data_IF_753172584650
#
_entry.id   IF_753172584650
#
_cell.length_a   1.000
_cell.length_b   1.000
_cell.length_c   1.000
_cell.angle_alpha   90.00
_cell.angle_beta   90.00
_cell.angle_gamma   90.00
#
_symmetry.space_group_name_H-M   'P 1'
#
loop_
_entity.id
_entity.type
_entity.pdbx_description
1 polymer ?
#
# COMPACT_ATOMS: atom_id res chain seq x y z
N UNK A 1 45.40 17.94 4.18
CA UNK A 1 44.20 18.21 4.45
C UNK A 1 43.48 18.65 2.87
N UNK A 2 42.54 17.31 2.52
CA UNK A 2 42.19 17.18 1.31
C UNK A 2 40.92 18.30 1.52
N UNK A 3 41.14 19.38 0.59
CA UNK A 3 39.95 19.96 0.06
C UNK A 3 38.96 19.51 -0.40
N UNK A 4 37.50 19.38 0.26
CA UNK A 4 36.51 18.57 0.30
C UNK A 4 35.52 20.07 -1.06
N UNK A 5 35.98 19.77 -2.50
CA UNK A 5 35.52 20.83 -3.19
C UNK A 5 33.94 21.04 -3.02
N UNK A 6 33.25 21.89 -2.81
CA UNK A 6 32.00 22.46 -3.05
C UNK A 6 31.19 21.56 -4.39
N UNK A 7 31.80 21.20 -5.25
CA UNK A 7 30.93 20.00 -6.52
C UNK A 7 30.58 19.09 -5.76
N UNK A 8 31.00 18.28 -5.11
CA UNK A 8 31.17 17.07 -4.45
C UNK A 8 29.50 16.86 -3.32
N UNK A 9 29.45 18.45 -2.52
CA UNK A 9 28.74 19.06 -1.97
C UNK A 9 27.35 19.15 -2.77
N UNK A 10 27.54 19.72 -3.66
CA UNK A 10 26.52 20.24 -4.61
C UNK A 10 25.83 19.16 -5.26
N UNK A 11 27.10 17.76 -5.78
CA UNK A 11 26.69 17.19 -6.50
C UNK A 11 25.61 16.04 -5.51
N UNK A 12 26.05 16.19 -4.04
CA UNK A 12 25.77 15.00 -3.01
C UNK A 12 23.79 15.68 -2.73
N UNK A 13 24.17 17.07 -3.02
CA UNK A 13 22.59 17.88 -2.48
C UNK A 13 21.82 17.46 -4.02
N UNK A 14 21.85 17.93 -4.88
CA UNK A 14 21.71 17.24 -6.25
C UNK A 14 21.17 15.80 -6.21
N UNK A 15 21.57 15.04 -5.63
CA UNK A 15 21.67 13.52 -5.79
C UNK A 15 20.90 13.24 -4.57
N UNK A 16 20.10 14.31 -3.85
CA UNK A 16 19.10 14.07 -3.11
C UNK A 16 17.60 13.97 -4.55
N UNK A 17 17.49 12.65 -5.23
CA UNK A 17 16.48 12.40 -5.97
C UNK A 17 15.39 12.77 -4.88
N UNK A 18 14.17 13.87 -5.03
CA UNK A 18 13.51 14.27 -3.95
C UNK A 18 12.51 12.98 -4.45
N UNK A 19 12.37 11.64 -3.15
CA UNK A 19 11.33 10.54 -3.20
C UNK A 19 9.67 11.25 -3.71
N UNK A 20 9.43 10.23 -4.51
CA UNK A 20 7.70 10.91 -5.12
C UNK A 20 6.91 10.25 -3.95
N UNK A 21 6.87 9.24 -3.41
CA UNK A 21 6.51 9.11 -1.52
C UNK A 21 7.49 9.07 -0.79
N UNK A 22 7.30 9.84 0.06
CA UNK A 22 8.05 9.59 1.88
C UNK A 22 6.82 9.88 2.76
N UNK A 23 7.56 8.89 3.56
CA UNK A 23 6.96 8.64 4.96
C UNK A 23 8.09 8.48 5.91
N UNK A 24 7.51 9.59 7.14
CA UNK A 24 8.91 9.57 8.08
C UNK A 24 7.80 9.10 9.79
N UNK A 25 8.23 8.02 10.09
CA UNK A 25 8.08 8.03 11.78
C UNK A 25 6.30 8.45 11.72
N UNK A 26 5.39 7.52 10.58
CA UNK A 26 4.43 7.74 10.90
C UNK A 26 3.83 7.26 11.54
N UNK A 27 3.05 7.63 12.51
CA UNK A 27 1.49 6.93 13.83
C UNK A 27 0.51 7.54 13.77
N UNK A 28 -0.55 6.46 13.71
CA UNK A 28 -1.71 6.41 13.56
C UNK A 28 -2.41 5.78 14.52
N UNK A 29 -3.97 6.43 15.34
CA UNK A 29 -4.42 5.34 15.99
C UNK A 29 -5.64 5.83 16.23
N UNK A 30 -6.45 4.92 16.83
CA UNK A 30 -8.10 5.02 16.92
C UNK A 30 -8.66 4.95 18.14
N UNK A 31 -9.61 5.42 18.33
CA UNK A 31 -10.22 5.51 19.69
C UNK A 31 -11.26 4.75 19.08
N UNK A 32 -11.46 3.69 20.24
CA UNK A 32 -12.25 2.47 20.50
C UNK A 32 -12.96 2.59 22.24
N UNK A 33 -14.25 1.94 22.38
CA UNK A 33 -14.71 1.13 23.67
C UNK A 33 -13.71 1.06 24.14
N UNK A 34 -13.07 -0.08 24.30
CA UNK A 34 -11.78 -0.92 24.70
C UNK A 34 -10.47 -0.28 24.60
N UNK A 35 -10.32 1.22 24.18
CA UNK A 35 -9.31 1.73 24.57
C UNK A 35 -8.23 2.59 23.49
N UNK A 36 -7.17 2.91 23.27
CA UNK A 36 -6.51 3.93 22.52
C UNK A 36 -5.90 2.05 21.35
N UNK A 37 -6.45 2.13 20.26
CA UNK A 37 -5.49 1.44 19.34
C UNK A 37 -4.44 1.95 18.52
N UNK A 38 -3.07 1.01 19.07
CA UNK A 38 -2.37 1.78 17.76
C UNK A 38 -1.64 0.86 16.46
N UNK A 39 -2.26 1.34 15.76
CA UNK A 39 -2.88 1.15 14.27
C UNK A 39 -1.66 1.22 13.32
N UNK A 40 -0.76 2.32 13.20
CA UNK A 40 0.75 2.58 12.88
C UNK A 40 1.39 2.96 14.04
N UNK A 41 2.76 2.64 14.40
CA UNK A 41 4.08 3.25 15.10
C UNK A 41 5.19 3.30 14.00
N UNK A 42 5.54 4.56 14.10
CA UNK A 42 6.43 4.80 13.29
C UNK A 42 6.96 3.90 12.12
N UNK A 43 6.10 3.86 10.98
CA UNK A 43 6.19 3.87 10.12
C UNK A 43 6.98 4.56 9.02
N UNK A 44 8.15 4.26 7.99
CA UNK A 44 9.19 4.85 7.69
C UNK A 44 9.20 3.94 5.95
N UNK A 45 8.92 4.73 5.05
CA UNK A 45 9.78 4.14 3.47
C UNK A 45 9.71 5.20 3.08
N UNK A 46 10.19 5.45 1.53
CA UNK A 46 10.35 6.24 0.32
C UNK A 46 10.24 4.96 -0.64
N UNK A 47 9.62 5.69 -1.86
CA UNK A 47 9.55 5.35 -2.72
C UNK A 47 9.87 6.03 -4.34
N UNK A 48 10.57 5.83 -5.32
CA UNK A 48 10.74 6.62 -6.43
C UNK A 48 9.91 6.84 -7.34
N UNK A 49 10.17 7.90 -8.27
CA UNK A 49 9.09 8.03 -9.26
C UNK A 49 8.84 6.81 -10.41
N UNK A 50 7.43 6.30 -10.71
CA UNK A 50 7.59 4.97 -11.18
C UNK A 50 7.78 3.92 -10.53
N UNK A 51 8.49 3.77 -9.55
CA UNK A 51 8.52 2.60 -8.49
C UNK A 51 6.99 2.10 -8.08
N UNK A 52 6.92 1.62 -7.80
CA UNK A 52 5.59 0.46 -6.96
C UNK A 52 6.06 -0.49 -5.50
N UNK A 53 5.22 -0.26 -4.19
CA UNK A 53 5.28 -0.75 -3.40
C UNK A 53 4.32 -1.56 -3.19
N UNK A 54 4.85 -3.14 -2.70
CA UNK A 54 4.04 -4.30 -1.87
C UNK A 54 3.66 -4.07 -0.83
N UNK A 55 2.72 -3.79 0.19
CA UNK A 55 2.45 -4.01 1.60
C UNK A 55 2.46 -5.43 2.06
N UNK A 56 2.98 -6.00 2.96
CA UNK A 56 2.58 -7.41 2.86
C UNK A 56 2.64 -7.37 4.70
N UNK A 57 1.60 -8.65 5.65
CA UNK A 57 1.74 -8.94 6.37
C UNK A 57 0.37 -9.35 6.97
N UNK A 58 0.13 -10.17 8.27
CA UNK A 58 -1.53 -10.63 8.67
C UNK A 58 -2.29 -9.72 8.74
N UNK A 59 -3.40 -10.38 9.16
CA UNK A 59 -4.74 -9.47 8.67
C UNK A 59 -4.98 -8.02 10.04
N UNK A 60 -5.34 -7.19 10.60
CA UNK A 60 -5.29 -5.97 11.10
C UNK A 60 -3.81 -5.75 12.06
N UNK A 61 -3.19 -5.58 11.15
CA UNK A 61 -1.71 -4.96 11.44
C UNK A 61 -0.96 -3.99 10.94
N UNK A 62 -2.14 -3.30 10.29
CA UNK A 62 -2.22 -1.75 9.82
C UNK A 62 -1.99 -1.54 8.53
N UNK A 63 -2.09 -2.55 7.58
CA UNK A 63 -1.87 -2.26 6.26
C UNK A 63 -2.83 -1.23 5.72
N UNK A 64 -4.28 -1.32 5.80
CA UNK A 64 -5.39 -0.15 5.50
C UNK A 64 -5.31 0.90 5.90
N UNK A 65 -5.07 0.75 7.21
CA UNK A 65 -4.94 2.06 8.12
C UNK A 65 -3.41 2.98 7.24
N UNK A 66 -2.45 2.62 6.75
CA UNK A 66 -1.40 3.44 6.20
C UNK A 66 -1.89 3.81 5.09
N UNK A 67 -2.70 3.17 3.79
CA UNK A 67 -3.40 3.84 2.87
C UNK A 67 -4.29 4.39 3.42
N UNK A 68 -5.35 4.64 4.49
CA UNK A 68 -6.22 5.44 5.04
C UNK A 68 -5.51 6.62 5.48
N UNK A 69 -4.30 6.82 6.03
CA UNK A 69 -3.50 7.70 6.54
C UNK A 69 -3.50 8.84 5.31
N UNK A 70 -2.62 8.37 4.29
CA UNK A 70 -2.37 8.88 3.42
C UNK A 70 -3.32 9.74 2.35
N UNK A 71 -4.55 8.88 1.99
CA UNK A 71 -5.81 9.90 1.92
C UNK A 71 -6.27 10.62 2.89
N UNK A 72 -5.77 10.55 3.90
CA UNK A 72 -6.81 11.51 5.00
C UNK A 72 -7.81 10.75 5.45
N UNK A 73 -8.13 9.88 5.25
CA UNK A 73 -9.87 9.02 6.10
C UNK A 73 -9.67 8.27 6.89
N UNK A 74 -9.61 9.17 7.82
CA UNK A 74 -9.31 7.81 9.02
C UNK A 74 -10.42 8.30 9.73
N UNK A 75 -11.37 7.08 9.96
CA UNK A 75 -12.50 7.20 10.93
C UNK A 75 -12.39 7.21 11.92
N UNK A 76 -13.09 8.03 13.09
CA UNK A 76 -12.64 7.35 14.89
C UNK A 76 -11.38 7.79 15.00
N UNK A 77 -10.18 8.28 14.28
CA UNK A 77 -8.85 7.86 14.84
C UNK A 77 -8.13 9.41 14.60
N UNK A 78 -6.84 9.45 14.57
CA UNK A 78 -6.02 10.74 13.81
C UNK A 78 -4.79 10.11 14.19
N UNK A 79 -3.86 11.01 12.71
CA UNK A 79 -1.81 10.64 12.76
C UNK A 79 -1.85 11.56 13.91
N UNK A 80 -1.06 10.63 15.09
CA UNK A 80 -0.28 11.94 15.72
C UNK A 80 0.86 11.60 15.65
N UNK A 81 1.29 11.35 14.68
CA UNK A 81 2.82 12.18 14.50
C UNK A 81 3.86 11.76 13.14
N UNK A 82 4.20 12.01 12.90
CA UNK A 82 5.32 11.98 11.13
C UNK A 82 4.60 12.60 10.17
N UNK A 83 5.65 12.52 9.11
CA UNK A 83 5.17 13.51 8.06
C UNK A 83 4.90 12.07 6.79
N UNK A 84 4.13 12.80 5.98
CA UNK A 84 3.69 12.57 4.64
C UNK A 84 4.48 13.57 3.53
N UNK A 85 5.07 13.00 2.63
CA UNK A 85 5.11 13.93 1.46
C UNK A 85 4.95 13.07 -0.03
N UNK A 86 4.06 13.97 -0.71
CA UNK A 86 4.14 13.22 -2.02
C UNK A 86 4.38 14.48 -2.82
N UNK A 87 5.61 13.77 -4.01
CA UNK A 87 5.96 15.02 -4.97
C UNK A 87 6.70 16.49 -4.31
N UNK A 88 6.96 15.89 -3.39
CA UNK A 88 8.31 16.98 -2.25
C UNK A 88 7.38 17.60 -1.59
N UNK A 89 5.59 17.49 -1.70
CA UNK A 89 4.84 18.03 -0.87
C UNK A 89 4.34 17.82 0.41
N UNK A 90 4.30 18.18 1.13
CA UNK A 90 3.79 17.78 2.85
C UNK A 90 2.29 17.55 2.49
N UNK A 91 1.57 16.68 2.71
CA UNK A 91 0.45 15.73 2.75
C UNK A 91 -0.50 16.93 3.72
N UNK A 92 0.13 16.87 5.03
CA UNK A 92 -0.26 16.49 6.61
C UNK A 92 -0.88 18.40 6.45
N UNK A 93 0.36 19.22 5.81
CA UNK A 93 0.25 20.63 5.93
C UNK A 93 -0.81 21.61 4.95
N UNK A 94 -1.42 20.57 4.32
CA UNK A 94 -2.36 20.86 3.60
C UNK A 94 -3.70 21.06 3.85
N UNK A 95 -4.42 22.18 3.84
CA UNK A 95 -5.91 22.16 4.28
C UNK A 95 -6.93 21.22 4.19
N UNK A 96 -8.24 20.58 4.67
CA UNK A 96 -9.07 19.69 3.88
C UNK A 96 -9.86 19.97 2.69
N UNK A 97 -9.95 20.75 2.52
CA UNK A 97 -10.54 21.12 1.20
C UNK A 97 -9.71 21.28 0.25
N UNK A 98 -8.06 21.93 0.45
CA UNK A 98 -7.47 22.22 -0.54
C UNK A 98 -6.94 20.57 -0.96
N UNK A 99 -7.08 19.50 -0.18
CA UNK A 99 -6.14 18.34 -0.25
C UNK A 99 -7.68 17.38 -0.81
N UNK A 100 -8.85 17.59 -0.40
CA UNK A 100 -9.97 17.27 -1.69
C UNK A 100 -10.21 18.01 -2.49
N UNK A 101 -10.25 18.74 -2.99
CA UNK A 101 -9.92 19.57 -3.75
C UNK A 101 -9.06 19.34 -5.10
N UNK A 102 -7.85 18.99 -4.71
CA UNK A 102 -6.47 19.19 -5.58
C UNK A 102 -5.58 18.14 -5.54
N UNK A 103 -5.61 16.89 -4.90
CA UNK A 103 -4.92 15.77 -4.46
C UNK A 103 -5.51 14.49 -4.39
N UNK A 104 -6.95 14.17 -3.59
CA UNK A 104 -7.34 13.15 -3.35
C UNK A 104 -8.40 13.05 -5.26
N UNK A 105 -8.05 12.00 -5.45
CA UNK A 105 -8.45 11.61 -6.78
C UNK A 105 -7.69 11.74 -8.00
N UNK A 106 -7.05 13.24 -7.63
CA UNK A 106 -6.61 13.72 -9.19
C UNK A 106 -5.06 13.15 -8.83
N UNK A 107 -4.60 13.02 -7.60
CA UNK A 107 -2.66 12.93 -7.40
C UNK A 107 -2.97 11.50 -6.97
N UNK A 108 -3.61 11.48 -5.73
CA UNK A 108 -3.83 9.81 -5.25
C UNK A 108 -5.22 9.38 -5.25
N UNK A 109 -5.08 8.58 -5.66
CA UNK A 109 -6.73 7.90 -5.58
C UNK A 109 -6.40 6.22 -4.86
N UNK A 110 -7.57 5.67 -4.47
CA UNK A 110 -7.34 4.01 -3.52
C UNK A 110 -8.78 3.84 -4.26
N UNK A 111 -8.13 2.57 -4.63
CA UNK A 111 -9.34 1.10 -4.42
C UNK A 111 -9.13 0.61 -2.63
N UNK A 112 -10.43 0.38 -2.34
CA UNK A 112 -10.44 0.34 -1.04
C UNK A 112 -10.61 -1.12 -1.19
N UNK A 113 -10.93 -2.27 0.23
CA UNK A 113 -10.62 -3.51 0.30
C UNK A 113 -12.42 -3.29 0.19
N UNK A 114 -12.65 -4.75 -0.66
CA UNK A 114 -14.19 -5.23 -0.91
C UNK A 114 -15.30 -4.34 -1.95
N UNK A 115 -14.31 -3.62 -2.50
CA UNK A 115 -14.40 -2.40 -3.62
C UNK A 115 -15.33 -2.78 -4.90
N UNK A 116 -16.12 -4.24 -4.67
CA UNK A 116 -16.70 -5.02 -5.72
C UNK A 116 -17.95 -4.45 -4.83
N UNK A 117 -18.39 -4.19 -3.98
CA UNK A 117 -19.59 -3.70 -3.70
C UNK A 117 -19.76 -2.38 -3.20
N UNK A 118 -18.74 -1.73 -3.28
CA UNK A 118 -18.78 0.40 -2.99
C UNK A 118 -19.78 0.71 -4.34
N UNK A 119 -19.22 -0.61 -5.61
CA UNK A 119 -20.67 -0.19 -6.59
C UNK A 119 -22.46 -0.05 -6.50
N UNK A 120 -22.93 1.26 -6.53
CA UNK A 120 -24.35 1.73 -6.21
C UNK A 120 -25.01 0.85 -6.80
N UNK A 121 -26.02 -0.30 -6.94
CA UNK A 121 -26.62 -1.35 -7.38
C UNK A 121 -27.78 -0.48 -8.72
N UNK A 122 -28.14 0.58 -8.45
CA UNK A 122 -29.12 1.75 -8.56
C UNK A 122 -28.82 2.30 -9.57
N UNK A 123 -27.33 2.48 -9.70
CA UNK A 123 -26.94 3.30 -10.81
C UNK A 123 -26.06 2.36 -11.77
N UNK A 124 -26.23 2.91 -13.25
CA UNK A 124 -25.23 2.37 -14.29
C UNK A 124 -24.09 2.73 -14.41
N UNK A 125 -23.09 2.13 -14.59
CA UNK A 125 -21.43 2.29 -14.10
C UNK A 125 -21.28 3.77 -15.14
N UNK A 126 -21.77 4.06 -16.29
CA UNK A 126 -21.88 5.34 -16.91
C UNK A 126 -22.56 6.50 -15.87
N UNK A 127 -23.30 6.08 -15.08
CA UNK A 127 -23.90 6.79 -14.08
C UNK A 127 -22.71 7.35 -12.64
N UNK A 128 -22.10 6.14 -12.24
CA UNK A 128 -21.40 6.14 -11.21
C UNK A 128 -19.88 6.79 -11.68
N UNK A 129 -19.78 6.69 -13.06
CA UNK A 129 -17.93 7.89 -13.43
C UNK A 129 -18.61 8.67 -13.55
N UNK A 130 -19.77 9.24 -14.02
CA UNK A 130 -20.29 10.63 -14.39
C UNK A 130 -20.41 11.61 -13.11
N UNK A 131 -21.01 10.65 -12.22
CA UNK A 131 -20.86 11.29 -10.28
C UNK A 131 -19.70 11.54 -10.00
N UNK A 132 -18.43 11.04 -10.00
CA UNK A 132 -16.92 10.90 -9.86
C UNK A 132 -16.55 12.16 -10.83
N UNK A 133 -16.87 12.29 -12.29
CA UNK A 133 -16.33 13.70 -12.93
C UNK A 133 -16.90 14.70 -12.35
N UNK A 134 -18.16 15.06 -11.98
CA UNK A 134 -18.83 16.30 -11.86
C UNK A 134 -18.45 16.62 -10.36
N UNK A 135 -18.12 15.97 -9.48
CA UNK A 135 -17.74 15.98 -7.81
C UNK A 135 -16.26 16.23 -8.01
N UNK A 136 -15.30 16.32 -9.54
CA UNK A 136 -14.82 16.60 -9.34
C UNK A 136 -14.49 17.95 -10.09
N UNK A 137 -15.35 18.58 -10.57
CA UNK A 137 -15.56 19.51 -11.78
C UNK A 137 -14.52 19.34 -13.03
N UNK A 138 -14.95 17.81 -13.57
CA UNK A 138 -14.18 17.78 -14.92
C UNK A 138 -14.54 18.72 -15.65
N UNK A 139 -13.73 19.23 -16.97
CA UNK A 139 -13.85 19.83 -17.80
C UNK A 139 -13.95 18.94 -18.96
N UNK A 140 -13.29 18.33 -19.09
CA UNK A 140 -13.36 17.30 -20.54
C UNK A 140 -14.32 16.59 -20.44
N UNK A 141 -14.56 15.68 -21.81
CA UNK A 141 -15.16 15.03 -22.51
C UNK A 141 -15.82 13.94 -21.68
N UNK A 142 -17.21 13.95 -21.11
CA UNK A 142 -17.30 12.96 -19.96
C UNK A 142 -17.42 11.60 -20.50
N UNK A 143 -18.02 10.97 -21.79
CA UNK A 143 -18.43 10.17 -22.03
C UNK A 143 -16.76 9.04 -22.78
N UNK A 144 -16.15 10.21 -23.59
CA UNK A 144 -14.84 10.01 -24.44
C UNK A 144 -13.66 8.99 -22.96
N UNK A 145 -13.72 10.23 -21.73
CA UNK A 145 -13.18 10.09 -20.85
C UNK A 145 -13.23 8.86 -20.30
N UNK A 146 -14.31 8.43 -19.58
CA UNK A 146 -15.10 6.86 -19.36
C UNK A 146 -14.82 6.25 -20.54
N UNK A 147 -14.91 6.05 -21.34
CA UNK A 147 -14.63 4.90 -22.64
C UNK A 147 -13.02 4.42 -22.37
N UNK A 148 -12.20 6.16 -22.43
CA UNK A 148 -10.96 5.72 -22.55
C UNK A 148 -10.65 4.50 -20.85
N UNK A 149 -11.00 5.51 -19.83
CA UNK A 149 -10.68 4.58 -18.60
C UNK A 149 -11.54 2.90 -18.62
N UNK A 150 -12.31 2.97 -19.51
CA UNK A 150 -13.06 1.39 -19.52
C UNK A 150 -11.56 0.83 -19.77
N UNK A 151 -11.13 1.15 -21.24
CA UNK A 151 -10.33 0.71 -22.02
C UNK A 151 -9.07 0.39 -21.87
N UNK A 152 -8.53 1.36 -20.58
CA UNK A 152 -7.37 0.62 -20.03
C UNK A 152 -7.31 -0.24 -18.95
N UNK A 153 -8.37 -0.32 -18.46
CA UNK A 153 -8.67 -2.01 -18.23
C UNK A 153 -9.33 -2.84 -18.73
N UNK A 154 -9.39 -3.44 -20.04
CA UNK A 154 -9.50 -4.24 -20.71
C UNK A 154 -11.31 -4.30 -20.79
N UNK A 155 -11.87 -3.31 -20.46
CA UNK A 155 -13.59 -3.52 -20.67
C UNK A 155 -13.83 -2.69 -21.90
N UNK A 156 -14.86 -2.75 -22.61
CA UNK A 156 -15.31 -2.04 -23.91
C UNK A 156 -15.93 -0.76 -23.11
N UNK A 157 -16.97 -0.76 -24.00
CA UNK A 157 -18.01 0.62 -24.25
C UNK A 157 -19.33 0.06 -23.86
N UNK A 158 -19.61 -1.40 -24.05
CA UNK A 158 -20.93 -2.30 -23.69
C UNK A 158 -21.32 -2.19 -22.51
N UNK A 159 -20.45 -1.73 -21.43
CA UNK A 159 -20.98 -2.00 -19.97
C UNK A 159 -21.58 -0.57 -19.43
N UNK A 160 -21.36 0.36 -20.11
CA UNK A 160 -21.67 1.84 -19.66
C UNK A 160 -23.28 1.76 -19.24
N UNK A 161 -24.17 1.32 -19.53
CA UNK A 161 -25.69 1.15 -19.41
C UNK A 161 -25.42 -0.36 -18.39
N UNK A 162 -25.05 -1.19 -18.50
CA UNK A 162 -25.18 -2.26 -17.58
C UNK A 162 -24.88 -1.75 -15.81
N UNK A 163 -26.01 -2.40 -14.66
CA UNK A 163 -25.87 -2.28 -13.55
C UNK A 163 -24.77 -2.80 -13.08
N UNK A 164 -24.31 -2.89 -11.70
CA UNK A 164 -23.47 -3.93 -11.28
C UNK A 164 -24.28 -5.38 -10.81
N UNK A 165 -24.87 -5.78 -10.85
CA UNK A 165 -25.73 -6.79 -10.49
C UNK A 165 -25.44 -7.80 -12.07
N UNK A 166 -25.61 -7.36 -13.08
CA UNK A 166 -25.07 -7.45 -14.44
C UNK A 166 -23.41 -7.67 -14.82
N UNK A 167 -22.89 -7.15 -14.14
CA UNK A 167 -21.36 -7.67 -14.42
C UNK A 167 -20.55 -8.56 -13.40
N UNK A 168 -19.54 -9.07 -13.82
CA UNK A 168 -19.11 -10.27 -12.89
C UNK A 168 -17.79 -10.06 -11.90
N UNK A 169 -17.57 -10.76 -10.94
CA UNK A 169 -16.71 -10.09 -10.08
C UNK A 169 -15.81 -9.36 -10.86
N UNK A 170 -15.01 -9.52 -11.67
CA UNK A 170 -13.34 -9.35 -12.17
C UNK A 170 -14.09 -8.40 -12.95
N UNK A 171 -15.10 -8.23 -13.67
CA UNK A 171 -15.86 -6.57 -14.31
C UNK A 171 -15.82 -5.60 -13.22
N UNK A 172 -16.39 -5.90 -12.41
CA UNK A 172 -16.83 -5.07 -10.88
C UNK A 172 -15.24 -4.21 -10.71
N UNK A 173 -14.41 -5.77 -10.44
CA UNK A 173 -13.24 -5.16 -9.69
C UNK A 173 -12.50 -4.23 -11.02
N UNK A 174 -12.46 -4.50 -11.72
CA UNK A 174 -12.40 -3.69 -13.03
C UNK A 174 -12.77 -2.13 -13.41
N UNK A 175 -13.94 -2.07 -13.68
CA UNK A 175 -14.94 -0.91 -13.41
C UNK A 175 -13.87 0.15 -11.80
N UNK A 176 -14.25 -0.60 -10.81
CA UNK A 176 -13.51 0.19 -9.90
C UNK A 176 -12.10 0.89 -9.73
N UNK A 177 -11.27 -0.47 -10.63
CA UNK A 177 -10.27 -0.04 -10.82
C UNK A 177 -10.06 1.45 -11.96
N UNK A 178 -11.00 1.08 -12.39
CA UNK A 178 -11.03 2.56 -13.75
C UNK A 178 -11.89 3.61 -13.21
N UNK A 179 -12.60 3.86 -12.20
CA UNK A 179 -13.40 4.49 -11.24
C UNK A 179 -11.70 5.17 -11.00
N UNK A 180 -10.66 4.47 -10.15
CA UNK A 180 -9.77 5.27 -9.36
C UNK A 180 -8.99 5.96 -10.23
N UNK A 181 -8.86 5.56 -11.22
CA UNK A 181 -7.72 5.79 -12.42
C UNK A 181 -8.65 6.87 -13.64
N UNK A 182 -9.72 7.45 -13.27
CA UNK A 182 -10.76 8.20 -14.61
C UNK A 182 -10.01 9.68 -14.19
N UNK A 183 -9.26 9.82 -13.45
CA UNK A 183 -8.25 11.34 -13.27
C UNK A 183 -7.57 11.37 -13.13
N UNK A 184 -6.89 10.41 -13.92
CA UNK A 184 -5.52 10.06 -14.49
C UNK A 184 -4.46 10.21 -12.87
N UNK A 185 -4.49 9.84 -11.39
CA UNK A 185 -3.97 10.43 -10.77
C UNK A 185 -2.68 9.25 -10.88
N UNK A 186 -1.76 10.33 -10.98
CA UNK A 186 0.01 9.89 -10.49
C UNK A 186 -0.01 8.46 -9.51
N UNK A 187 -0.43 8.77 -8.42
CA UNK A 187 -0.19 7.39 -7.40
C UNK A 187 -1.90 7.00 -7.20
N UNK A 188 -1.39 5.33 -6.89
CA UNK A 188 -3.25 4.70 -6.91
C UNK A 188 -2.52 3.56 -5.50
N UNK A 189 -3.19 3.61 -4.51
CA UNK A 189 -3.65 2.77 -3.63
C UNK A 189 -4.24 1.56 -3.65
N UNK A 190 -4.01 0.59 -3.91
CA UNK A 190 -5.08 -0.49 -4.01
C UNK A 190 -5.17 -1.49 -2.64
N UNK A 191 -5.95 -1.65 -2.10
CA UNK A 191 -6.09 -1.99 -0.56
C UNK A 191 -6.79 -3.49 -1.21
N UNK A 192 -5.97 -4.49 -0.96
CA UNK A 192 -6.76 -6.13 -1.68
C UNK A 192 -7.08 -6.56 -2.78
N UNK A 193 -6.70 -6.03 -3.91
CA UNK A 193 -7.57 -5.61 -5.16
C UNK A 193 -7.85 -6.77 -5.83
N UNK A 194 -7.35 -8.26 -5.22
CA UNK A 194 -7.73 -9.22 -5.66
C UNK A 194 -8.08 -10.27 -5.44
N UNK A 195 -8.79 -10.20 -3.70
CA UNK A 195 -9.37 -10.91 -2.99
C UNK A 195 -10.90 -11.12 -3.52
N UNK A 196 -11.28 -12.30 -3.07
CA UNK A 196 -12.19 -12.78 -3.70
C UNK A 196 -12.65 -12.71 -4.67
N UNK A 197 -11.52 -13.14 -5.39
CA UNK A 197 -11.88 -13.58 -7.16
C UNK A 197 -10.97 -14.79 -7.01
N UNK A 198 -11.65 -15.31 -8.30
CA UNK A 198 -10.70 -16.94 -8.87
C UNK A 198 -9.33 -16.64 -8.73
N UNK A 199 -8.37 -17.92 -9.51
CA UNK A 199 -7.05 -17.40 -9.87
C UNK A 199 -6.82 -17.06 -11.09
N UNK A 200 -7.81 -17.19 -11.95
CA UNK A 200 -7.13 -16.72 -12.95
C UNK A 200 -7.76 -15.48 -13.54
N UNK A 201 -8.61 -15.00 -12.84
CA UNK A 201 -9.05 -13.50 -12.69
C UNK A 201 -7.93 -12.77 -11.78
N UNK A 202 -7.71 -13.03 -11.04
CA UNK A 202 -6.57 -12.51 -10.08
C UNK A 202 -5.25 -11.98 -10.86
N UNK A 203 -4.80 -13.27 -11.71
CA UNK A 203 -3.52 -13.37 -12.66
C UNK A 203 -3.77 -11.77 -13.89
N UNK A 204 -4.98 -12.07 -14.12
CA UNK A 204 -5.54 -11.19 -15.11
C UNK A 204 -5.28 -9.39 -14.46
N UNK A 205 -6.23 -9.45 -13.32
CA UNK A 205 -5.79 -7.88 -12.43
C UNK A 205 -4.12 -7.83 -11.84
N UNK A 206 -3.11 -8.95 -11.58
CA UNK A 206 -1.77 -8.77 -11.68
C UNK A 206 -1.88 -8.08 -12.86
N UNK A 207 -1.98 -8.56 -14.38
CA UNK A 207 -1.27 -8.13 -15.26
C UNK A 207 -1.35 -6.62 -15.62
N UNK A 208 -2.91 -6.50 -15.45
CA UNK A 208 -3.90 -5.16 -15.82
C UNK A 208 -2.44 -4.35 -14.86
N UNK A 209 -2.20 -4.66 -13.52
CA UNK A 209 -1.34 -3.62 -12.13
C UNK A 209 -0.21 -2.97 -13.27
N UNK A 210 0.66 -4.16 -14.23
CA UNK A 210 1.89 -4.27 -14.41
C UNK A 210 1.95 -3.63 -16.11
N UNK A 211 0.76 -3.56 -16.98
CA UNK A 211 0.42 -3.21 -17.86
C UNK A 211 0.30 -1.14 -17.29
N UNK A 212 -0.53 -0.90 -16.17
CA UNK A 212 -0.99 0.56 -16.09
C UNK A 212 0.72 0.78 -15.54
N UNK A 213 1.60 0.32 -14.84
CA UNK A 213 2.61 0.40 -14.30
C UNK A 213 3.41 1.07 -15.67
N UNK A 214 3.56 -0.21 -16.77
CA UNK A 214 4.11 0.18 -17.94
C UNK A 214 4.15 1.89 -18.68
N UNK A 215 2.87 2.15 -18.63
CA UNK A 215 1.86 3.11 -18.44
C UNK A 215 2.25 4.65 -17.75
N UNK A 216 2.55 4.69 -16.80
CA UNK A 216 3.32 5.64 -15.99
C UNK A 216 2.45 5.93 -15.01
N UNK A 217 1.99 4.73 -14.30
CA UNK A 217 1.51 4.88 -12.93
C UNK A 217 2.46 4.59 -11.73
N UNK A 218 2.49 4.91 -10.44
CA UNK A 218 2.65 4.60 -9.62
C UNK A 218 1.76 3.78 -8.50
N UNK A 219 2.52 2.36 -8.15
CA UNK A 219 1.01 2.11 -7.02
C UNK A 219 1.09 1.65 -5.71
N UNK A 220 0.73 1.42 -4.37
CA UNK A 220 1.04 1.13 -3.20
C UNK A 220 0.00 -0.38 -3.13
N UNK A 221 0.50 -1.50 -3.36
CA UNK A 221 -0.41 -2.18 -3.13
C UNK A 221 -0.56 -3.09 -2.00
N UNK A 222 -1.99 -3.20 -1.14
CA UNK A 222 -1.96 -3.71 0.13
C UNK A 222 -2.57 -5.33 -0.20
N UNK A 223 -1.35 -6.36 -0.13
CA UNK A 223 -2.21 -7.58 -0.18
C UNK A 223 -1.58 -8.82 1.06
N UNK A 224 -2.31 -9.60 1.41
CA UNK A 224 -1.62 -10.79 2.09
C UNK A 224 -0.81 -12.05 1.04
N UNK A 225 -1.02 -11.85 0.11
CA UNK A 225 -0.58 -12.67 -0.97
C UNK A 225 0.85 -12.48 -1.27
N UNK A 226 1.96 -12.61 -0.87
CA UNK A 226 3.45 -11.95 -1.39
C UNK A 226 3.86 -12.26 -2.92
N UNK A 227 2.98 -13.51 -3.40
CA UNK A 227 3.20 -13.72 -4.87
C UNK A 227 2.90 -13.20 -6.07
N UNK A 228 1.45 -12.22 -5.44
CA UNK A 228 0.96 -10.94 -5.86
C UNK A 228 2.00 -9.73 -5.87
N UNK A 229 2.65 -9.52 -4.63
CA UNK A 229 3.46 -8.38 -5.06
C UNK A 229 4.51 -8.37 -5.63
N UNK A 230 5.26 -9.39 -5.36
CA UNK A 230 6.20 -9.83 -6.51
C UNK A 230 6.57 -9.53 -7.66
N UNK A 231 4.94 -9.82 -8.40
CA UNK A 231 4.74 -9.53 -9.73
C UNK A 231 4.95 -8.12 -10.19
N UNK A 232 4.51 -7.36 -9.00
CA UNK A 232 4.14 -6.19 -9.70
C UNK A 232 5.27 -4.73 -8.75
N UNK A 233 5.53 -5.27 -7.57
CA UNK A 233 6.39 -4.26 -6.70
C UNK A 233 7.76 -4.31 -7.00
N UNK A 234 8.62 -3.31 -7.02
CA UNK A 234 10.03 -2.83 -6.78
C UNK A 234 10.48 -2.98 -5.02
N UNK A 235 9.74 -2.53 -4.26
CA UNK A 235 10.03 -1.98 -3.24
C UNK A 235 8.80 -3.22 -2.40
N UNK A 236 9.26 -4.13 -1.07
CA UNK A 236 8.28 -4.96 -0.34
C UNK A 236 8.04 -4.22 1.17
N UNK A 237 7.16 -3.54 1.95
CA UNK A 237 7.34 -3.35 3.09
C UNK A 237 6.27 -4.55 3.95
N UNK A 238 7.00 -4.98 5.16
CA UNK A 238 6.54 -6.44 5.86
C UNK A 238 6.01 -5.81 7.33
N UNK A 239 4.63 -5.91 7.37
CA UNK A 239 3.96 -5.26 8.57
C UNK A 239 3.63 -6.22 9.57
N UNK A 240 4.19 -5.77 10.83
CA UNK A 240 3.37 -6.58 11.68
C UNK A 240 3.19 -5.67 12.92
N UNK A 241 1.90 -5.81 13.63
CA UNK A 241 1.64 -5.48 15.10
C UNK A 241 2.04 -3.49 14.95
N UNK A 242 1.31 -2.88 13.80
CA UNK A 242 1.23 -1.74 13.73
C UNK A 242 2.46 -0.87 12.98
N UNK A 243 3.58 -1.98 13.24
CA UNK A 243 5.12 -1.44 12.34
C UNK A 243 5.44 -2.04 11.39
N UNK A 244 6.14 -1.46 10.37
CA UNK A 244 7.05 -1.91 9.12
C UNK A 244 8.43 -2.56 9.81
N UNK A 245 7.91 -4.15 9.86
CA UNK A 245 8.82 -4.83 10.65
C UNK A 245 10.64 -4.88 9.69
N UNK A 246 10.29 -4.98 7.97
CA UNK A 246 11.53 -5.61 7.17
C UNK A 246 10.83 -4.72 6.18
N UNK A 247 11.71 -3.69 5.41
CA UNK A 247 11.58 -2.71 4.63
C UNK A 247 12.77 -2.53 3.33
N UNK A 248 12.75 -3.04 1.88
CA UNK A 248 13.50 -3.29 1.06
C UNK A 248 13.24 -3.51 -0.16
N UNK A 249 13.77 -3.45 -1.31
CA UNK A 249 14.11 -4.63 -2.41
C UNK A 249 13.08 -5.45 -2.43
N UNK A 250 12.29 -5.84 -3.58
CA UNK A 250 11.35 -7.00 -3.91
C UNK A 250 12.23 -7.94 -3.87
N UNK A 251 13.09 -8.18 -4.61
CA UNK A 251 14.55 -9.46 -4.52
C UNK A 251 15.41 -9.58 -3.19
N UNK A 252 15.53 -8.54 -2.22
CA UNK A 252 16.30 -8.65 -1.16
C UNK A 252 15.05 -9.19 -0.12
N UNK A 253 13.85 -9.01 0.01
CA UNK A 253 13.16 -9.54 0.66
C UNK A 253 12.55 -10.82 0.59
N UNK A 254 12.25 -11.44 -0.92
CA UNK A 254 12.18 -12.60 -0.94
C UNK A 254 13.05 -13.65 -1.01
N UNK A 255 14.40 -13.05 -1.65
CA UNK A 255 15.72 -14.05 -1.34
C UNK A 255 16.66 -14.18 -0.22
N UNK A 256 16.03 -13.36 0.64
CA UNK A 256 17.19 -12.78 1.75
C UNK A 256 16.39 -12.07 3.09
N UNK A 257 15.45 -12.39 2.94
CA UNK A 257 14.70 -12.00 3.86
C UNK A 257 15.07 -11.90 6.17
N UNK A 258 15.48 -11.15 6.15
CA UNK A 258 15.79 -10.53 7.57
C UNK A 258 15.37 -10.85 8.45
N UNK A 259 13.85 -10.47 8.88
CA UNK A 259 13.16 -10.63 10.05
C UNK A 259 12.55 -12.11 9.90
N UNK A 260 12.57 -12.33 11.47
CA UNK A 260 12.11 -13.81 11.70
C UNK A 260 10.60 -14.28 11.02
N UNK A 261 9.85 -12.86 10.90
CA UNK A 261 8.63 -12.85 10.70
C UNK A 261 8.55 -13.14 9.36
N UNK A 262 9.05 -11.99 8.61
CA UNK A 262 9.24 -12.79 7.30
C UNK A 262 9.63 -13.58 6.47
N UNK A 263 10.52 -14.41 7.14
CA UNK A 263 11.02 -15.80 6.94
C UNK A 263 9.55 -16.45 7.03
N UNK A 264 8.66 -16.84 8.43
CA UNK A 264 7.78 -17.35 8.89
C UNK A 264 6.88 -16.41 7.52
N UNK A 265 6.55 -15.86 7.30
CA UNK A 265 5.43 -15.49 6.18
C UNK A 265 5.96 -15.94 4.85
N UNK A 266 7.40 -16.15 4.35
CA UNK A 266 7.66 -16.49 3.16
C UNK A 266 8.05 -18.06 3.26
N UNK A 267 8.03 -19.07 3.99
CA UNK A 267 8.26 -20.26 4.60
C UNK A 267 6.51 -20.88 4.68
N UNK A 268 5.56 -20.04 4.57
CA UNK A 268 3.78 -20.65 5.03
C UNK A 268 3.50 -20.53 3.01
N UNK A 269 3.95 -20.09 2.28
CA UNK A 269 3.36 -20.21 0.80
C UNK A 269 3.83 -21.57 0.18
N UNK A 270 2.70 -21.94 0.01
CA UNK A 270 2.94 -23.35 -0.81
C UNK A 270 3.60 -23.55 -2.21
N UNK A 271 4.93 -24.26 -2.21
CA UNK A 271 5.94 -24.12 -3.38
C UNK A 271 5.11 -25.74 -3.99
N UNK A 272 5.28 -25.64 -5.17
CA UNK A 272 4.68 -26.67 -6.11
C UNK A 272 5.46 -27.66 -5.82
N UNK A 273 6.67 -27.55 -6.34
CA UNK A 273 7.91 -28.00 -6.45
C UNK A 273 8.53 -29.01 -5.36
N UNK A 274 8.03 -28.77 -4.27
CA UNK A 274 8.97 -28.99 -3.21
C UNK A 274 7.77 -30.14 -2.06
N UNK A 275 8.00 -31.54 -1.79
CA UNK A 275 7.41 -32.18 -0.75
C UNK A 275 7.28 -31.60 0.54
N UNK A 276 7.33 -30.22 0.77
CA UNK A 276 7.68 -29.63 2.08
C UNK A 276 6.30 -28.74 2.31
N UNK A 277 5.38 -29.10 3.31
CA UNK A 277 4.63 -28.87 3.83
C UNK A 277 4.56 -27.44 4.49
N UNK A 278 3.95 -26.44 3.87
CA UNK A 278 3.62 -24.97 4.98
C UNK A 278 3.87 -24.77 5.99
N UNK A 279 4.70 -24.02 6.47
CA UNK A 279 4.51 -23.68 8.24
C UNK A 279 4.49 -22.68 7.90
N UNK A 280 3.24 -23.21 9.23
CA UNK A 280 2.54 -21.96 10.02
C UNK A 280 3.43 -20.90 10.96
N UNK A 281 3.26 -19.56 11.01
CA UNK A 281 3.93 -19.04 12.32
C UNK A 281 2.77 -19.37 13.28
N UNK A 282 3.05 -20.17 14.48
CA UNK A 282 2.46 -20.39 15.99
C UNK A 282 2.17 -19.04 16.44
N UNK A 283 1.20 -19.40 17.17
CA UNK A 283 0.34 -18.21 18.11
C UNK A 283 -0.93 -17.59 17.40
N UNK A 284 -0.69 -15.98 18.03
CA UNK A 284 -2.10 -14.96 17.58
C UNK A 284 -1.44 -13.74 17.52
N UNK A 285 -1.69 -12.89 16.81
CA UNK A 285 -1.37 -11.58 16.43
C UNK A 285 -1.19 -10.57 17.80
N UNK A 286 -0.38 -9.77 18.02
CA UNK A 286 -0.60 -9.01 19.49
C UNK A 286 -2.12 -7.72 19.57
N UNK A 287 -1.53 -7.72 20.65
CA UNK A 287 -3.76 -7.31 20.77
C UNK A 287 -2.60 -5.59 20.60
N UNK A 288 -3.47 -4.59 19.05
CA UNK A 288 -2.43 -3.61 19.72
C UNK A 288 -3.66 -2.52 20.57
N UNK A 289 -4.38 -2.69 21.54
CA UNK A 289 -4.98 -1.86 22.78
C UNK A 289 -4.04 -2.25 23.73
N UNK A 290 -3.60 -0.39 23.64
CA UNK A 290 -2.16 -0.76 24.81
C UNK A 290 -0.72 -1.76 24.51
N UNK A 291 -0.73 -2.31 23.19
CA UNK A 291 0.39 -2.78 23.32
C UNK A 291 1.46 -2.95 23.60
N UNK A 292 2.29 -4.03 24.51
CA UNK A 292 3.67 -3.98 25.53
C UNK A 292 4.67 -3.29 24.98
N UNK A 293 5.62 -2.59 25.33
CA UNK A 293 6.81 -2.44 24.77
C UNK A 293 7.76 -3.33 24.50
N UNK A 294 8.48 -3.12 23.36
CA UNK A 294 9.44 -4.24 22.85
C UNK A 294 9.14 -4.35 21.66
N UNK A 295 9.48 -5.72 21.01
CA UNK A 295 9.17 -6.32 19.75
C UNK A 295 8.06 -6.70 19.37
N UNK A 296 6.96 -6.40 19.05
CA UNK A 296 5.78 -7.14 18.25
C UNK A 296 5.79 -8.22 18.55
N UNK A 297 6.83 -9.00 18.01
CA UNK A 297 7.00 -10.29 17.06
C UNK A 297 7.32 -11.35 18.38
N UNK A 298 7.50 -10.63 19.78
CA UNK A 298 8.85 -11.22 20.37
C UNK A 298 7.69 -12.62 21.24
N UNK A 299 6.77 -12.87 21.20
CA UNK A 299 5.73 -13.92 21.99
C UNK A 299 5.79 -15.08 20.91
N UNK A 300 6.07 -15.23 19.45
CA UNK A 300 5.89 -15.74 18.12
C UNK A 300 7.66 -16.17 17.66
N UNK A 301 8.37 -14.89 18.22
CA UNK A 301 9.55 -15.38 17.32
C UNK A 301 10.23 -16.56 17.81
N UNK A 302 11.19 -17.09 17.09
CA UNK A 302 11.99 -18.68 17.22
C UNK A 302 13.34 -18.02 17.99
N UNK A 303 13.46 -16.98 17.33
CA UNK A 303 14.90 -16.27 17.22
C UNK A 303 14.99 -15.15 19.04
N UNK A 304 13.49 -15.12 19.79
CA UNK A 304 13.82 -14.07 21.20
C UNK A 304 14.27 -14.50 21.83
N UNK A 305 15.12 -13.21 21.82
CA UNK A 305 16.13 -12.76 23.40
C UNK A 305 15.31 -11.71 24.36
N UNK A 306 16.11 -11.90 25.15
CA UNK A 306 15.81 -10.96 26.39
C UNK A 306 15.81 -9.64 25.82
N UNK A 307 17.00 -9.27 25.27
CA UNK A 307 16.80 -7.62 23.92
C UNK A 307 15.84 -7.66 23.61
N UNK A 308 14.84 -8.43 22.78
CA UNK A 308 13.74 -8.22 22.41
C UNK A 308 12.66 -7.48 22.94
N UNK A 309 12.48 -7.65 24.15
CA UNK A 309 11.87 -6.53 25.77
C UNK A 309 11.69 -4.85 25.24
N UNK A 310 12.60 -4.62 24.30
CA UNK A 310 13.27 -3.43 24.23
C UNK A 310 13.10 -3.20 22.47
N UNK A 311 12.18 -1.78 22.13
CA UNK A 311 11.92 -2.04 20.73
C UNK A 311 13.53 -1.72 20.02
N UNK A 312 13.31 -3.08 18.98
CA UNK A 312 14.69 -2.55 18.63
C UNK A 312 15.03 -1.28 17.67
N UNK A 313 15.68 -0.89 17.21
CA UNK A 313 16.06 0.31 16.23
C UNK A 313 15.82 -0.22 14.76
N UNK A 314 16.29 1.07 13.87
CA UNK A 314 16.20 0.48 12.39
C UNK A 314 17.58 0.17 12.07
N UNK A 315 17.99 -1.79 11.69
CA UNK A 315 19.21 -1.64 11.30
C UNK A 315 19.09 -1.94 9.64
N UNK A 316 20.11 -0.96 9.25
CA UNK A 316 20.35 -0.98 7.74
C UNK A 316 20.29 -2.60 6.71
N UNK A 317 19.75 -2.33 5.67
CA UNK A 317 20.30 -3.82 4.63
C UNK A 317 20.50 -3.06 3.54
N UNK A 318 21.02 -3.91 2.85
CA UNK A 318 21.11 -3.63 1.05
C UNK A 318 20.54 -2.39 0.79
N UNK A 319 18.94 -2.39 0.64
CA UNK A 319 18.34 -1.75 0.21
C UNK A 319 17.29 -1.23 0.74
N UNK A 320 17.39 -1.31 2.22
CA UNK A 320 16.17 -0.81 3.07
C UNK A 320 16.63 -0.75 4.48
N UNK A 321 15.74 -1.64 5.51
CA UNK A 321 16.17 -1.47 6.77
C UNK A 321 15.41 -2.74 7.43
N UNK A 322 15.53 -3.19 8.75
CA UNK A 322 15.07 -3.88 9.10
C UNK A 322 15.02 -4.17 10.99
N UNK A 323 14.00 -4.49 11.37
CA UNK A 323 13.61 -3.93 12.78
C UNK A 323 13.68 -4.93 14.10
N UNK A 324 15.02 -5.70 13.77
CA UNK A 324 15.29 -6.78 14.49
C UNK A 324 16.61 -6.76 15.07
N UNK A 325 16.87 -7.19 16.69
CA UNK A 325 17.92 -7.27 17.45
C UNK A 325 19.25 -8.31 17.02
N UNK A 326 18.60 -8.90 16.20
CA UNK A 326 19.30 -10.08 15.47
C UNK A 326 20.81 -9.02 14.71
N UNK A 327 20.59 -8.25 14.26
CA UNK A 327 21.50 -7.37 13.52
C UNK A 327 22.11 -6.31 13.78
N UNK A 328 22.40 -6.05 15.09
CA UNK A 328 23.35 -5.59 16.24
C UNK A 328 23.95 -5.59 15.63
#
# INVERSE_FOLDING_TARGET
>A
MKIYTSKNLIQALLNQSMSFISIENLTTRYNTSKGLVHALEDVSFAIDKGESIGIAGESACGKSTLGLSIIRMISNGKIYSGKIKFDGKSLLDVTDDDFDKNIRWKEISMVFQGAMSSLDPVFSVQQQFEEVLKQHNFKGKLKESIIESLISVNLDESILKKFPHELSGGMKQRVVIAMALILKPKFVIADEPTTALDVLIQAQIVNLFKKLKKDGHSFMIISHDLAVLSEVAEKIGIMYGGRMVEFGDSSEIFLEPKHPYTKGLLESIPVLSKDTKPKFIPGIPPNLVNPSEGCKFYDRCPEAMDKCKKDPPKFKTKSGYVLCWLYE
#
